data_IF_974076608950
#
_entry.id   IF_974076608950
#
_cell.length_a   1.000
_cell.length_b   1.000
_cell.length_c   1.000
_cell.angle_alpha   90.00
_cell.angle_beta   90.00
_cell.angle_gamma   90.00
#
_symmetry.space_group_name_H-M   'P 1'
#
loop_
_entity.id
_entity.type
_entity.pdbx_description
1 polymer ?
#
# COMPACT_ATOMS: atom_id res chain seq x y z
N UNK A 1 13.07 -22.21 -10.51
CA UNK A 1 12.95 -22.18 -9.14
C UNK A 1 14.28 -22.27 -8.92
N UNK A 2 15.37 -23.14 -8.52
CA UNK A 2 16.72 -23.50 -7.97
C UNK A 2 17.31 -22.14 -7.86
N UNK A 3 17.26 -21.21 -9.19
CA UNK A 3 17.85 -20.15 -9.76
C UNK A 3 17.42 -19.05 -8.28
N UNK A 4 16.20 -18.99 -8.49
CA UNK A 4 15.22 -17.68 -7.68
C UNK A 4 15.42 -18.36 -6.31
N UNK A 5 15.50 -19.38 -5.60
CA UNK A 5 15.91 -19.74 -4.28
C UNK A 5 17.54 -19.35 -3.92
N UNK A 6 18.31 -19.26 -4.82
CA UNK A 6 19.87 -19.18 -4.92
C UNK A 6 20.60 -17.52 -4.62
N UNK A 7 19.25 -17.01 -5.54
CA UNK A 7 19.25 -15.20 -5.59
C UNK A 7 18.66 -15.04 -4.20
N UNK A 8 17.55 -15.60 -3.62
CA UNK A 8 16.89 -15.15 -2.52
C UNK A 8 18.04 -15.35 -0.97
N UNK A 9 18.89 -16.62 -0.54
CA UNK A 9 20.02 -16.55 -0.27
C UNK A 9 21.03 -16.00 -0.36
N UNK A 10 21.31 -15.33 -1.72
CA UNK A 10 22.35 -14.68 -2.12
C UNK A 10 22.08 -13.00 -1.47
N UNK A 11 20.28 -12.45 -1.56
CA UNK A 11 19.45 -11.39 -0.95
C UNK A 11 19.93 -11.58 0.55
N UNK A 12 19.91 -12.51 1.32
CA UNK A 12 19.72 -13.14 2.44
C UNK A 12 21.53 -12.61 3.22
N UNK A 13 22.35 -13.05 2.17
CA UNK A 13 23.87 -12.75 2.54
C UNK A 13 24.42 -11.48 2.97
N UNK A 14 23.76 -10.43 1.72
CA UNK A 14 23.83 -9.48 1.18
C UNK A 14 23.23 -8.38 2.33
N UNK A 15 22.38 -8.80 3.10
CA UNK A 15 22.21 -7.89 4.46
C UNK A 15 23.09 -8.16 5.90
N UNK A 16 23.66 -9.54 5.70
CA UNK A 16 24.99 -9.55 6.75
C UNK A 16 26.21 -8.51 6.39
N UNK A 17 26.52 -8.30 4.85
CA UNK A 17 27.48 -7.89 4.13
C UNK A 17 27.40 -6.76 4.75
N UNK A 18 26.16 -6.12 4.31
CA UNK A 18 25.84 -4.75 4.18
C UNK A 18 26.14 -3.67 5.43
N UNK A 19 25.56 -4.65 6.92
CA UNK A 19 25.41 -4.03 7.80
C UNK A 19 26.50 -4.60 8.92
N UNK A 20 26.96 -5.70 8.63
CA UNK A 20 27.71 -6.61 9.75
C UNK A 20 27.28 -7.09 10.81
N UNK A 21 25.55 -7.09 10.62
CA UNK A 21 24.17 -7.19 11.83
C UNK A 21 23.63 -8.66 11.56
N UNK A 22 24.38 -9.22 12.91
CA UNK A 22 23.40 -10.48 13.07
C UNK A 22 21.85 -10.62 12.98
N UNK A 23 21.49 -9.25 13.86
CA UNK A 23 19.85 -8.84 14.02
C UNK A 23 19.66 -8.87 12.86
N UNK A 24 19.89 -8.26 11.40
CA UNK A 24 19.75 -8.03 10.17
C UNK A 24 19.86 -9.16 9.44
N UNK A 25 20.71 -10.36 9.65
CA UNK A 25 20.47 -11.51 9.22
C UNK A 25 19.71 -12.24 9.47
N UNK A 26 18.90 -12.46 10.78
CA UNK A 26 17.86 -13.20 11.61
C UNK A 26 16.76 -12.33 11.16
N UNK A 27 16.41 -11.79 11.02
CA UNK A 27 15.23 -10.73 10.59
C UNK A 27 14.43 -11.05 9.17
N UNK A 28 16.20 -11.13 8.11
CA UNK A 28 15.80 -11.48 6.65
C UNK A 28 15.92 -13.02 6.37
N UNK A 29 16.16 -13.34 7.03
CA UNK A 29 15.79 -14.65 7.60
C UNK A 29 14.54 -15.73 7.76
N UNK A 30 13.96 -14.99 9.08
CA UNK A 30 12.59 -14.81 9.58
C UNK A 30 11.58 -14.68 8.22
N UNK A 31 12.14 -13.01 7.61
CA UNK A 31 11.30 -12.56 6.31
C UNK A 31 11.12 -13.53 5.68
N UNK A 32 12.52 -14.62 5.04
CA UNK A 32 12.07 -15.70 3.80
C UNK A 32 11.29 -17.03 4.33
N UNK A 33 11.70 -17.76 5.65
CA UNK A 33 10.81 -18.60 5.89
C UNK A 33 9.33 -18.40 6.24
N UNK A 34 9.14 -17.27 6.79
CA UNK A 34 7.56 -16.44 6.76
C UNK A 34 6.68 -16.74 5.26
N UNK A 35 7.82 -16.09 4.54
CA UNK A 35 7.24 -16.28 2.92
C UNK A 35 7.34 -17.55 1.89
N UNK A 36 7.78 -18.53 2.28
CA UNK A 36 7.73 -20.10 2.37
C UNK A 36 6.70 -20.53 3.29
N UNK A 37 6.57 -20.40 3.98
CA UNK A 37 5.56 -20.90 5.20
C UNK A 37 3.82 -20.66 4.42
N UNK A 38 4.11 -18.77 4.11
CA UNK A 38 2.77 -18.37 3.45
C UNK A 38 2.62 -18.87 2.17
N UNK A 39 3.28 -19.34 1.31
CA UNK A 39 3.47 -20.33 -0.08
C UNK A 39 2.68 -21.36 0.56
N UNK A 40 3.09 -22.20 1.39
CA UNK A 40 2.31 -23.67 1.60
C UNK A 40 0.97 -23.72 1.31
N UNK A 41 0.27 -22.38 1.56
CA UNK A 41 -1.18 -22.38 1.80
C UNK A 41 -1.75 -22.29 0.39
N UNK A 42 -0.81 -22.03 -0.75
CA UNK A 42 -1.38 -21.93 -1.95
C UNK A 42 -1.64 -23.14 -2.62
N UNK A 43 -2.60 -23.59 -3.34
CA UNK A 43 -3.22 -25.11 -3.90
C UNK A 43 -1.55 -25.52 -4.62
N UNK A 44 -1.92 -27.02 -4.66
CA UNK A 44 -0.28 -27.61 -4.76
C UNK A 44 -0.06 -26.93 -6.36
N UNK A 45 -0.67 -27.64 -7.12
CA UNK A 45 -0.32 -26.62 -8.24
C UNK A 45 0.16 -25.38 -8.84
N UNK A 46 -0.34 -24.63 -8.02
CA UNK A 46 -0.18 -22.74 -8.11
C UNK A 46 1.18 -23.13 -7.16
N UNK A 47 1.50 -23.56 -6.44
CA UNK A 47 2.75 -22.98 -5.01
C UNK A 47 3.89 -22.86 -5.65
N UNK A 48 4.56 -23.40 -6.40
CA UNK A 48 6.11 -23.44 -7.19
C UNK A 48 6.22 -21.98 -7.81
N UNK A 49 5.04 -21.49 -8.56
CA UNK A 49 4.82 -20.29 -8.64
C UNK A 49 4.43 -19.04 -7.85
N UNK A 50 3.89 -19.61 -6.94
CA UNK A 50 3.90 -18.83 -5.32
C UNK A 50 5.09 -18.19 -4.90
N UNK A 51 6.29 -19.40 -4.77
CA UNK A 51 7.45 -19.81 -4.32
C UNK A 51 8.26 -18.99 -5.24
N UNK A 52 8.23 -18.89 -6.78
CA UNK A 52 9.51 -18.10 -7.36
C UNK A 52 8.70 -16.72 -7.52
N UNK A 53 7.48 -16.23 -7.47
CA UNK A 53 7.07 -14.86 -7.11
C UNK A 53 7.49 -14.20 -5.99
N UNK A 54 7.43 -15.02 -4.93
CA UNK A 54 7.51 -14.67 -3.42
C UNK A 54 9.44 -14.46 -3.57
N UNK A 55 10.47 -15.60 -3.93
CA UNK A 55 11.33 -15.05 -3.95
C UNK A 55 11.88 -13.94 -5.03
N UNK A 56 11.31 -13.56 -6.20
CA UNK A 56 11.93 -12.50 -6.76
C UNK A 56 11.39 -10.89 -6.25
N UNK A 57 10.10 -11.10 -5.51
CA UNK A 57 9.95 -9.99 -4.76
C UNK A 57 11.16 -9.80 -3.84
N UNK A 58 10.70 -10.71 -2.94
CA UNK A 58 11.91 -10.53 -1.82
C UNK A 58 13.08 -10.30 -1.89
N UNK A 59 14.00 -10.78 -2.89
CA UNK A 59 15.38 -10.68 -3.39
C UNK A 59 14.98 -9.54 -3.79
N UNK A 60 14.18 -8.54 -4.36
CA UNK A 60 14.17 -7.36 -5.29
C UNK A 60 14.08 -6.58 -4.17
N UNK A 61 13.31 -6.59 -3.02
CA UNK A 61 12.71 -5.39 -1.75
C UNK A 61 13.76 -5.57 -1.40
N UNK A 62 14.90 -7.10 -0.98
CA UNK A 62 15.84 -7.06 0.41
C UNK A 62 17.22 -6.32 -0.55
N UNK A 63 17.49 -6.53 -1.49
CA UNK A 63 18.51 -5.45 -2.37
C UNK A 63 18.20 -4.15 -2.21
N UNK A 64 16.95 -3.59 -2.50
CA UNK A 64 17.23 -2.39 -2.53
C UNK A 64 16.79 -1.50 -1.11
N UNK A 65 16.54 -2.32 -0.07
CA UNK A 65 16.66 -1.92 1.67
C UNK A 65 18.08 -2.16 2.05
N UNK A 66 19.23 -3.03 1.55
CA UNK A 66 20.56 -3.11 1.45
C UNK A 66 21.26 -1.66 0.84
N UNK A 67 20.65 -1.17 -0.67
CA UNK A 67 21.57 -0.24 -1.02
C UNK A 67 20.48 1.23 -0.15
N UNK A 68 19.29 1.36 0.27
CA UNK A 68 19.01 2.45 1.01
C UNK A 68 19.44 2.57 1.90
N UNK A 69 20.20 1.07 3.21
CA UNK A 69 20.76 1.24 4.19
C UNK A 69 22.25 2.08 3.87
N UNK A 70 22.66 1.52 2.52
CA UNK A 70 24.53 1.88 2.68
C UNK A 70 24.14 3.52 2.19
N UNK A 71 23.27 4.04 1.76
CA UNK A 71 23.26 5.17 1.20
C UNK A 71 22.76 6.23 2.40
N UNK A 72 22.05 5.63 3.82
CA UNK A 72 21.67 6.39 4.60
C UNK A 72 22.47 6.57 5.28
N UNK A 73 23.26 5.69 5.95
CA UNK A 73 24.33 5.25 6.92
C UNK A 73 25.58 6.32 6.40
N UNK A 74 25.90 6.06 5.46
CA UNK A 74 26.82 7.64 4.41
C UNK A 74 26.40 8.70 4.81
N UNK A 75 25.21 8.78 4.86
CA UNK A 75 24.54 10.74 4.87
C UNK A 75 23.59 10.53 5.65
N UNK A 76 23.37 10.55 6.87
CA UNK A 76 22.05 10.71 7.55
C UNK A 76 20.68 11.62 6.87
N UNK A 77 21.65 12.31 5.94
CA UNK A 77 20.49 13.48 5.88
C UNK A 77 19.32 12.32 4.51
N UNK A 78 19.98 11.80 4.13
CA UNK A 78 18.86 10.84 2.89
C UNK A 78 18.46 9.75 3.26
N UNK A 79 17.12 10.27 4.40
CA UNK A 79 16.00 9.55 4.27
C UNK A 79 14.97 9.57 3.08
N UNK A 80 14.90 8.49 1.72
CA UNK A 80 14.24 8.96 0.67
C UNK A 80 13.18 9.69 0.62
N UNK A 81 12.33 9.82 -0.18
CA UNK A 81 11.13 10.70 -0.64
C UNK A 81 10.29 11.43 0.20
N UNK A 82 10.27 10.43 1.86
CA UNK A 82 9.42 10.92 2.89
C UNK A 82 10.38 10.54 4.02
N UNK A 83 11.50 11.31 3.86
CA UNK A 83 12.55 11.11 4.94
C UNK A 83 12.46 11.67 6.57
N UNK A 84 11.42 12.59 6.06
CA UNK A 84 10.33 13.15 7.54
C UNK A 84 9.97 12.68 8.49
N UNK A 85 9.55 11.05 7.89
CA UNK A 85 8.58 9.97 8.30
C UNK A 85 9.51 9.13 8.70
N UNK A 86 10.32 8.54 7.84
CA UNK A 86 11.34 7.70 8.29
C UNK A 86 12.50 8.02 8.96
N UNK A 87 12.83 9.13 9.29
CA UNK A 87 13.99 9.94 10.48
C UNK A 87 12.95 9.68 11.74
N UNK A 88 11.79 10.19 11.23
CA UNK A 88 10.96 10.08 12.67
C UNK A 88 10.56 8.73 13.56
N UNK A 89 10.32 7.92 12.61
CA UNK A 89 10.03 6.44 13.20
C UNK A 89 11.02 5.86 13.63
N UNK A 90 12.49 6.02 12.50
CA UNK A 90 13.82 5.59 13.62
C UNK A 90 13.92 6.58 15.03
N UNK A 91 13.76 7.02 14.66
CA UNK A 91 14.57 8.08 16.17
C UNK A 91 13.48 7.16 17.18
N UNK A 92 12.07 6.94 16.94
CA UNK A 92 11.12 6.89 17.92
C UNK A 92 11.69 4.93 18.21
N UNK A 93 11.94 4.12 16.95
CA UNK A 93 12.47 2.91 17.54
C UNK A 93 13.91 3.02 18.23
N UNK A 94 14.81 3.82 18.41
CA UNK A 94 15.80 4.07 19.22
C UNK A 94 15.21 4.42 20.40
N UNK A 95 14.46 5.16 20.80
CA UNK A 95 14.22 5.45 22.29
C UNK A 95 13.54 4.30 22.55
N UNK A 96 12.80 3.31 22.11
CA UNK A 96 12.02 2.24 22.21
C UNK A 96 12.84 0.88 22.46
N UNK A 97 14.14 0.98 21.62
CA UNK A 97 14.96 -0.03 21.93
C UNK A 97 15.37 -0.21 23.66
N UNK A 98 15.74 1.22 24.16
CA UNK A 98 16.14 1.22 25.45
C UNK A 98 14.49 0.84 26.74
N UNK A 99 13.98 0.16 26.57
CA UNK A 99 12.22 0.51 27.50
C UNK A 99 13.01 -1.21 28.43
N UNK A 100 12.40 -1.37 29.16
CA UNK A 100 12.23 -2.36 29.93
C UNK A 100 11.82 -3.76 29.87
N UNK A 101 10.86 -3.77 28.99
CA UNK A 101 9.69 -4.72 28.87
C UNK A 101 9.03 -4.29 27.44
N UNK A 102 8.35 -5.38 26.60
CA UNK A 102 7.62 -5.34 25.58
C UNK A 102 6.21 -4.96 26.38
N UNK A 103 5.70 -4.99 27.64
CA UNK A 103 5.13 -4.73 28.87
C UNK A 103 4.78 -3.24 28.65
N UNK A 104 6.01 -2.78 28.84
CA UNK A 104 5.99 -0.91 29.18
C UNK A 104 5.65 -0.34 27.71
N UNK A 105 6.36 -0.96 26.60
CA UNK A 105 5.93 -0.45 25.33
C UNK A 105 4.90 -0.52 25.23
N UNK A 106 4.29 -1.25 25.24
CA UNK A 106 2.21 -1.80 25.07
C UNK A 106 2.09 -0.76 25.56
N UNK A 107 2.15 -0.10 27.16
CA UNK A 107 1.43 0.52 28.36
C UNK A 107 1.73 1.76 27.79
N UNK A 108 2.81 2.45 27.09
CA UNK A 108 3.50 3.34 26.89
C UNK A 108 2.62 4.27 25.33
N UNK A 109 2.90 3.15 24.43
CA UNK A 109 1.77 3.14 23.04
C UNK A 109 0.51 3.39 23.42
N UNK A 110 -0.54 2.59 24.04
CA UNK A 110 -1.85 2.23 23.85
C UNK A 110 -2.62 3.12 25.12
N UNK A 111 -1.81 3.00 26.37
CA UNK A 111 -2.60 3.76 27.25
C UNK A 111 -2.39 4.67 27.86
N UNK A 112 -0.87 4.97 28.17
CA UNK A 112 -0.42 6.27 28.21
C UNK A 112 0.10 7.35 27.35
N UNK A 113 -0.01 7.16 25.94
CA UNK A 113 0.06 7.57 24.19
C UNK A 113 1.24 8.26 24.31
N UNK A 114 2.26 8.43 24.90
CA UNK A 114 3.25 9.16 25.66
C UNK A 114 4.50 9.01 24.49
N UNK A 115 4.77 7.83 23.74
CA UNK A 115 5.39 7.88 22.48
C UNK A 115 4.95 8.15 21.10
N UNK A 116 5.67 8.96 20.51
CA UNK A 116 5.01 9.27 18.91
C UNK A 116 4.20 10.09 18.78
N UNK A 117 3.44 10.42 20.16
CA UNK A 117 2.94 11.91 20.23
C UNK A 117 1.12 11.39 20.59
N UNK A 118 0.73 12.75 20.51
CA UNK A 118 -0.99 12.14 20.95
C UNK A 118 -2.06 11.18 19.95
N UNK A 119 -1.53 11.71 18.93
CA UNK A 119 -2.56 11.58 17.70
C UNK A 119 -2.48 10.00 16.85
N UNK A 120 -1.37 9.92 16.20
CA UNK A 120 -0.72 8.85 15.58
C UNK A 120 -0.38 7.49 15.57
N UNK A 121 -0.75 6.42 14.73
CA UNK A 121 0.07 5.04 14.62
C UNK A 121 0.50 4.83 15.88
N UNK A 122 -0.44 4.69 16.27
CA UNK A 122 0.53 3.78 18.20
C UNK A 122 0.62 2.21 17.74
N UNK A 123 0.11 1.96 16.65
CA UNK A 123 0.02 0.39 16.45
C UNK A 123 1.38 0.47 15.21
N UNK A 124 1.92 0.54 14.81
CA UNK A 124 2.97 0.83 14.11
C UNK A 124 4.24 1.38 14.74
N UNK A 125 4.02 2.55 15.99
CA UNK A 125 4.98 2.77 16.56
C UNK A 125 5.25 1.40 17.86
N UNK A 126 4.45 0.60 18.30
CA UNK A 126 4.36 -0.42 19.12
C UNK A 126 4.97 -1.82 18.19
N UNK A 127 4.54 -2.26 16.61
CA UNK A 127 5.32 -2.77 15.77
C UNK A 127 6.95 -2.27 15.93
N UNK A 128 7.40 -1.15 15.27
CA UNK A 128 9.01 -0.92 15.27
C UNK A 128 9.49 -0.98 16.71
N UNK A 129 8.99 -0.62 17.84
CA UNK A 129 9.35 -0.66 19.41
C UNK A 129 9.64 -2.34 19.75
N UNK A 130 8.45 -3.47 19.12
CA UNK A 130 8.67 -4.38 19.54
C UNK A 130 10.13 -5.25 18.83
N UNK A 131 10.53 -4.81 17.72
CA UNK A 131 11.36 -4.71 16.60
C UNK A 131 12.82 -4.48 17.33
N UNK A 132 12.62 -3.22 17.45
CA UNK A 132 14.06 -2.33 18.34
C UNK A 132 14.02 -3.15 19.85
N UNK A 133 13.30 -3.50 20.57
CA UNK A 133 13.71 -4.08 21.61
C UNK A 133 14.32 -5.05 21.73
N UNK A 134 13.65 -6.19 20.51
CA UNK A 134 13.83 -7.68 20.21
C UNK A 134 15.56 -7.51 20.07
N UNK A 135 15.70 -6.31 19.06
CA UNK A 135 17.41 -6.80 18.55
C UNK A 135 18.46 -6.30 19.64
N UNK A 136 17.66 -5.73 20.47
CA UNK A 136 19.04 -4.54 21.79
C UNK A 136 18.83 -5.94 22.72
N UNK A 137 17.50 -6.66 22.93
CA UNK A 137 17.74 -7.30 24.23
C UNK A 137 18.44 -8.71 23.55
N UNK A 138 17.98 -9.25 22.87
CA UNK A 138 18.23 -10.73 22.61
C UNK A 138 19.33 -10.81 21.21
N UNK A 139 19.44 -10.10 20.41
CA UNK A 139 20.44 -9.73 19.05
C UNK A 139 21.87 -8.93 20.01
N UNK A 140 22.30 -8.26 18.69
CA UNK A 140 23.47 -7.63 18.59
C UNK A 140 23.50 -5.58 18.55
N UNK A 141 22.12 -5.39 18.68
CA UNK A 141 21.34 -4.20 18.71
C UNK A 141 20.20 -3.92 17.63
N UNK A 142 20.03 -2.89 17.84
CA UNK A 142 18.62 -2.06 17.16
C UNK A 142 19.69 -1.31 15.82
N UNK A 143 19.32 -1.78 14.51
CA UNK A 143 19.90 -0.72 13.73
C UNK A 143 18.89 -0.94 12.27
N UNK A 144 19.34 -0.01 11.47
CA UNK A 144 18.21 0.64 10.02
C UNK A 144 17.91 -0.52 9.77
N UNK A 145 19.10 -1.34 8.77
CA UNK A 145 18.66 -2.29 7.90
C UNK A 145 17.77 -3.63 8.58
N UNK A 146 17.44 -4.14 10.04
CA UNK A 146 17.15 -4.64 10.55
C UNK A 146 15.50 -4.32 10.83
N UNK A 147 15.42 -3.07 10.63
CA UNK A 147 13.91 -2.32 11.02
C UNK A 147 13.58 -2.08 9.14
N UNK A 148 14.34 -1.80 8.40
CA UNK A 148 13.58 -1.75 6.58
C UNK A 148 13.60 -3.48 6.85
N UNK A 149 13.76 -3.84 6.91
CA UNK A 149 13.63 -5.49 7.36
C UNK A 149 11.94 -6.18 7.43
N UNK A 150 11.29 -5.67 8.49
CA UNK A 150 10.12 -5.04 9.47
C UNK A 150 9.50 -4.74 7.82
N UNK A 151 9.41 -3.43 7.50
CA UNK A 151 9.13 -3.44 6.07
C UNK A 151 8.94 -4.18 4.73
N UNK A 152 9.99 -4.79 4.45
CA UNK A 152 10.30 -6.03 3.76
C UNK A 152 9.43 -7.14 3.86
N UNK A 153 9.25 -7.67 4.84
CA UNK A 153 8.05 -8.59 5.69
C UNK A 153 6.92 -8.32 5.04
N UNK A 154 6.24 -7.11 4.98
CA UNK A 154 4.99 -6.98 4.55
C UNK A 154 5.24 -6.46 3.30
N UNK A 155 5.70 -6.12 2.34
CA UNK A 155 6.18 -5.99 1.29
C UNK A 155 6.21 -7.48 0.37
N UNK A 156 6.86 -8.02 0.85
CA UNK A 156 7.10 -9.60 -0.20
C UNK A 156 5.88 -10.59 0.08
N UNK A 157 5.05 -10.71 1.64
CA UNK A 157 4.44 -11.15 1.73
C UNK A 157 3.43 -11.21 1.21
N UNK A 158 2.97 -9.20 0.61
CA UNK A 158 1.75 -8.86 -0.11
C UNK A 158 1.75 -9.60 -1.45
N UNK A 159 2.96 -9.74 -2.21
CA UNK A 159 2.74 -10.61 -3.44
C UNK A 159 2.17 -11.93 -3.49
N UNK A 160 2.51 -12.59 -2.09
CA UNK A 160 0.97 -13.91 -1.89
C UNK A 160 0.12 -13.92 -1.20
N UNK A 161 -0.39 -12.70 -0.88
CA UNK A 161 -2.00 -12.95 -0.59
C UNK A 161 -2.78 -12.01 -2.14
N UNK A 162 -1.47 -11.36 -2.76
CA UNK A 162 -2.18 -10.81 -4.06
C UNK A 162 -2.32 -11.99 -4.73
N UNK A 163 -1.50 -13.11 -5.24
CA UNK A 163 -1.43 -13.76 -6.30
C UNK A 163 -2.49 -14.79 -5.57
N UNK A 164 -3.11 -14.88 -4.11
CA UNK A 164 -4.07 -15.97 -3.78
C UNK A 164 -5.21 -15.39 -4.36
N UNK A 165 -5.68 -14.19 -4.22
CA UNK A 165 -6.79 -12.85 -4.70
C UNK A 165 -7.29 -13.43 -6.28
N UNK A 166 -5.81 -13.23 -6.92
CA UNK A 166 -5.82 -13.73 -8.32
C UNK A 166 -6.20 -15.17 -8.99
N UNK A 167 -5.94 -16.00 -8.07
CA UNK A 167 -6.26 -17.28 -8.60
C UNK A 167 -7.41 -17.59 -7.72
N UNK A 168 -8.32 -16.71 -7.43
CA UNK A 168 -9.71 -17.00 -7.58
C UNK A 168 -10.58 -16.19 -8.90
N UNK A 169 -9.84 -16.16 -9.45
CA UNK A 169 -10.62 -15.37 -11.15
C UNK A 169 -9.30 -15.43 -11.76
N UNK A 170 -8.24 -15.88 -12.16
CA UNK A 170 -7.14 -15.99 -13.21
C UNK A 170 -6.44 -17.41 -13.31
N UNK A 171 -6.51 -17.67 -14.23
CA UNK A 171 -5.38 -18.97 -14.35
C UNK A 171 -3.94 -18.69 -14.20
N UNK A 172 -3.60 -19.67 -13.15
CA UNK A 172 -2.67 -19.59 -12.12
C UNK A 172 -0.96 -19.01 -12.99
N UNK A 173 -0.66 -18.91 -14.52
CA UNK A 173 0.26 -18.50 -15.27
C UNK A 173 0.30 -17.30 -15.18
N UNK A 174 -1.18 -16.65 -15.88
CA UNK A 174 -1.79 -15.50 -16.12
C UNK A 174 -1.87 -14.77 -14.70
N UNK A 175 -2.34 -15.27 -13.68
CA UNK A 175 -1.91 -14.05 -12.36
C UNK A 175 -0.76 -14.34 -11.93
N UNK A 176 0.24 -15.32 -11.87
CA UNK A 176 1.56 -14.94 -12.01
C UNK A 176 2.20 -13.52 -12.03
N UNK A 177 1.54 -13.58 -13.67
CA UNK A 177 2.62 -12.60 -14.62
C UNK A 177 1.76 -11.26 -14.32
N UNK A 178 0.97 -11.01 -13.51
CA UNK A 178 -0.01 -10.24 -13.28
C UNK A 178 0.80 -9.79 -12.10
N UNK A 179 0.30 -10.16 -10.72
CA UNK A 179 1.03 -10.08 -10.06
C UNK A 179 2.30 -9.34 -9.60
N UNK A 180 3.08 -10.25 -10.60
CA UNK A 180 4.77 -10.07 -10.84
C UNK A 180 4.87 -8.10 -10.92
N UNK A 181 3.94 -8.29 -12.42
CA UNK A 181 4.41 -6.69 -12.71
C UNK A 181 3.49 -5.91 -11.67
N UNK A 182 2.33 -5.80 -11.18
CA UNK A 182 2.06 -4.82 -10.07
C UNK A 182 2.90 -4.92 -9.00
N UNK A 183 3.58 -5.78 -8.62
CA UNK A 183 4.43 -5.92 -7.27
C UNK A 183 6.38 -5.31 -7.14
N UNK A 184 6.14 -5.19 -8.75
CA UNK A 184 7.76 -4.59 -9.49
C UNK A 184 7.38 -3.22 -10.09
N UNK A 185 6.01 -2.95 -10.29
CA UNK A 185 5.93 -1.51 -11.16
C UNK A 185 4.99 -0.80 -10.81
N UNK A 186 4.17 -1.02 -9.39
CA UNK A 186 3.19 -0.22 -8.55
C UNK A 186 4.13 0.36 -7.69
N UNK A 187 3.05 1.40 -6.95
CA UNK A 187 4.17 2.21 -5.79
C UNK A 187 4.38 1.27 -4.45
N UNK A 188 3.61 0.20 -4.60
CA UNK A 188 3.61 -0.71 -3.69
C UNK A 188 5.43 -0.98 -3.22
N UNK A 189 6.06 -1.38 -4.91
CA UNK A 189 7.66 -1.59 -4.69
C UNK A 189 8.19 -0.82 -3.94
N UNK A 190 7.99 0.73 -4.36
CA UNK A 190 9.11 1.75 -3.73
C UNK A 190 8.63 1.89 -1.76
N UNK A 191 7.32 1.41 -1.51
CA UNK A 191 7.04 1.43 0.13
C UNK A 191 7.60 0.35 0.66
N UNK A 192 7.63 -0.78 -0.03
CA UNK A 192 7.76 -2.15 0.90
C UNK A 192 9.66 -2.20 1.35
N UNK A 193 10.23 -1.24 0.71
CA UNK A 193 11.48 -1.22 1.51
C UNK A 193 11.42 -0.06 1.97
N UNK A 194 10.66 0.73 2.34
CA UNK A 194 11.05 1.92 3.21
C UNK A 194 10.53 1.98 4.59
N UNK A 195 11.28 2.37 5.11
CA UNK A 195 10.63 2.20 6.88
C UNK A 195 9.34 3.13 6.96
N UNK A 196 8.65 2.69 6.67
CA UNK A 196 6.81 3.24 6.37
C UNK A 196 5.55 2.05 6.58
N UNK A 197 4.90 2.61 7.29
CA UNK A 197 3.68 2.06 7.90
C UNK A 197 3.04 1.55 6.58
N UNK A 198 2.35 2.29 5.57
CA UNK A 198 1.96 2.27 4.37
C UNK A 198 1.60 0.73 3.70
N UNK A 199 3.00 0.23 3.72
CA UNK A 199 2.84 -0.75 3.36
C UNK A 199 2.42 -2.30 4.26
N UNK A 200 2.57 -1.87 5.32
CA UNK A 200 1.84 -2.47 6.44
C UNK A 200 0.65 -2.79 6.55
N UNK A 201 0.12 -1.24 6.30
CA UNK A 201 -1.15 -1.60 6.34
C UNK A 201 -2.09 -2.11 4.45
N UNK A 202 -1.56 -1.82 3.80
CA UNK A 202 -1.59 -2.33 2.32
C UNK A 202 -2.30 -3.95 2.76
N UNK A 203 -0.50 -4.63 3.47
CA UNK A 203 -0.58 -5.93 3.61
C UNK A 203 -1.98 -6.55 4.54
N UNK A 204 -2.29 -5.77 5.54
CA UNK A 204 -3.41 -6.16 6.55
C UNK A 204 -5.08 -6.00 5.43
N UNK A 205 -4.69 -4.72 4.49
CA UNK A 205 -6.33 -4.84 3.84
C UNK A 205 -6.36 -5.87 2.63
N UNK A 206 -5.41 -6.13 1.88
CA UNK A 206 -5.20 -7.02 1.51
C UNK A 206 -5.67 -8.61 1.87
N UNK A 207 -5.61 -8.25 2.84
CA UNK A 207 -5.95 -9.80 3.78
C UNK A 207 -6.93 -9.69 3.90
N UNK A 208 -8.11 -8.57 4.23
CA UNK A 208 -9.38 -8.30 4.24
C UNK A 208 -9.93 -8.54 3.29
N UNK A 209 -9.26 -8.23 1.89
CA UNK A 209 -9.68 -8.49 0.72
C UNK A 209 -9.59 -9.90 0.20
N UNK A 210 -8.96 -10.46 0.54
CA UNK A 210 -9.16 -11.80 0.79
C UNK A 210 -10.01 -12.69 1.71
N UNK A 211 -9.91 -12.64 2.56
CA UNK A 211 -11.30 -13.11 3.68
C UNK A 211 -12.68 -12.71 3.09
N UNK A 212 -12.76 -11.48 2.39
CA UNK A 212 -14.11 -10.71 1.93
C UNK A 212 -15.07 -11.39 0.60
N UNK A 213 -13.66 -11.98 -0.27
CA UNK A 213 -14.05 -12.84 -1.08
C UNK A 213 -14.08 -14.38 -0.97
N UNK A 214 -14.04 -14.80 0.38
CA UNK A 214 -14.25 -16.49 0.81
C UNK A 214 -15.72 -16.25 1.15
N UNK A 215 -16.17 -17.26 1.04
CA UNK A 215 -17.36 -18.24 1.37
C UNK A 215 -17.46 -17.63 3.50
N UNK A 216 -18.73 -17.27 3.62
CA UNK A 216 -19.01 -16.50 4.72
C UNK A 216 -18.98 -17.58 5.67
N UNK A 217 -17.76 -17.78 6.70
CA UNK A 217 -17.61 -18.71 8.40
C UNK A 217 -17.42 -17.41 9.47
N UNK A 218 -18.10 -17.98 10.46
CA UNK A 218 -17.72 -17.20 11.75
C UNK A 218 -16.04 -16.85 12.21
N UNK A 219 -15.52 -17.99 11.89
CA UNK A 219 -14.06 -17.55 12.21
C UNK A 219 -13.58 -16.60 11.27
N UNK A 220 -13.87 -16.69 9.88
CA UNK A 220 -13.39 -15.54 8.82
C UNK A 220 -13.79 -14.36 9.04
N UNK A 221 -15.45 -14.09 9.96
CA UNK A 221 -15.88 -12.68 10.53
C UNK A 221 -15.22 -12.43 11.48
N UNK A 222 -14.21 -13.46 12.72
CA UNK A 222 -13.75 -12.89 13.50
C UNK A 222 -12.67 -12.15 13.32
N UNK A 223 -11.64 -12.71 12.17
CA UNK A 223 -10.84 -12.44 11.55
C UNK A 223 -10.84 -11.37 11.09
N UNK A 224 -12.24 -10.79 10.42
CA UNK A 224 -12.22 -9.79 9.60
C UNK A 224 -12.29 -8.64 10.77
N UNK A 225 -12.86 -8.87 11.60
CA UNK A 225 -12.81 -8.00 13.17
C UNK A 225 -11.43 -7.75 13.31
N UNK A 226 -10.84 -8.72 13.89
CA UNK A 226 -9.36 -8.69 14.26
C UNK A 226 -8.50 -7.53 13.38
N UNK A 227 -8.21 -7.93 11.86
CA UNK A 227 -8.03 -7.57 11.06
C UNK A 227 -8.01 -5.54 10.93
N UNK A 228 -8.89 -5.61 11.01
CA UNK A 228 -9.69 -3.86 10.62
C UNK A 228 -9.67 -3.95 12.19
N UNK A 229 -9.49 -3.98 13.15
CA UNK A 229 -8.73 -3.34 14.61
C UNK A 229 -7.39 -3.17 14.02
N UNK A 230 -6.61 -3.91 14.00
CA UNK A 230 -5.03 -3.51 13.69
C UNK A 230 -4.91 -2.74 12.48
N UNK A 231 -5.85 -2.41 11.49
CA UNK A 231 -5.58 -1.29 10.46
C UNK A 231 -6.22 -0.25 11.23
N UNK A 232 -6.74 -0.25 12.02
CA UNK A 232 -7.45 1.08 12.91
C UNK A 232 -5.89 1.29 13.79
N UNK A 233 -5.68 0.76 14.37
CA UNK A 233 -4.24 1.10 15.29
C UNK A 233 -3.34 1.60 14.33
N UNK A 234 -2.94 1.01 13.18
CA UNK A 234 -1.65 1.38 12.38
C UNK A 234 -2.59 3.04 11.61
N UNK A 235 -3.79 2.81 11.47
CA UNK A 235 -4.37 4.22 11.14
C UNK A 235 -5.64 4.43 11.00
N UNK A 236 -6.00 5.46 11.69
CA UNK A 236 -7.81 5.37 12.43
C UNK A 236 -8.32 5.30 11.06
N UNK A 237 -8.37 5.96 10.01
CA UNK A 237 -9.06 6.59 8.43
C UNK A 237 -9.27 5.10 7.89
N UNK A 238 -8.16 4.41 7.72
CA UNK A 238 -7.93 2.98 7.12
C UNK A 238 -9.15 2.04 8.33
N UNK A 239 -8.96 2.09 8.97
CA UNK A 239 -9.63 1.07 10.33
C UNK A 239 -11.31 1.57 10.02
N UNK A 240 -10.89 2.60 9.89
CA UNK A 240 -13.04 3.02 9.36
C UNK A 240 -13.44 2.82 8.89
N UNK A 241 -12.74 2.58 7.78
CA UNK A 241 -12.95 2.33 6.33
C UNK A 241 -13.47 0.97 6.29
N UNK A 242 -12.38 -0.06 6.85
CA UNK A 242 -12.37 -1.12 6.83
C UNK A 242 -13.70 -1.98 7.32
N UNK A 243 -14.63 -1.19 7.99
CA UNK A 243 -15.95 -1.57 8.45
C UNK A 243 -16.69 -1.69 7.32
N UNK A 244 -16.20 -1.16 6.36
CA UNK A 244 -17.50 -1.30 4.74
C UNK A 244 -17.08 -2.43 4.16
N UNK A 245 -16.11 -3.08 4.62
CA UNK A 245 -15.63 -4.22 3.91
C UNK A 245 -16.09 -5.19 5.03
N UNK A 246 -16.35 -5.36 6.50
CA UNK A 246 -16.94 -5.97 7.32
C UNK A 246 -18.59 -5.89 7.03
N UNK A 247 -19.18 -5.01 6.76
CA UNK A 247 -20.72 -4.75 6.68
C UNK A 247 -21.25 -5.79 5.21
N UNK A 248 -20.63 -5.51 3.99
CA UNK A 248 -19.92 -5.53 2.50
C UNK A 248 -20.06 -7.62 2.95
N UNK A 249 -19.17 -8.20 3.96
CA UNK A 249 -19.40 -9.68 4.30
C UNK A 249 -20.32 -10.06 4.95
N UNK A 250 -21.04 -9.10 5.46
CA UNK A 250 -22.05 -9.94 6.21
C UNK A 250 -23.86 -9.65 5.41
N UNK A 251 -23.55 -8.90 4.74
CA UNK A 251 -24.61 -8.42 3.81
C UNK A 251 -24.51 -9.82 2.60
N UNK A 252 -23.13 -9.91 1.84
CA UNK A 252 -23.12 -10.77 1.20
C UNK A 252 -24.01 -12.33 1.98
N UNK A 253 -23.47 -12.95 3.20
CA UNK A 253 -24.11 -13.90 4.13
C UNK A 253 -25.34 -13.64 3.68
N UNK A 254 -25.85 -12.61 4.15
CA UNK A 254 -27.60 -12.62 4.83
C UNK A 254 -28.39 -12.23 3.65
N UNK A 255 -27.92 -11.50 2.75
CA UNK A 255 -28.68 -10.74 1.47
C UNK A 255 -29.98 -11.44 1.18
N UNK A 256 -30.14 -12.34 1.33
CA UNK A 256 -31.68 -13.38 1.08
C UNK A 256 -32.44 -13.41 2.63
N UNK A 257 -32.29 -12.65 3.55
CA UNK A 257 -33.27 -12.33 4.91
C UNK A 257 -33.29 -10.92 4.85
N UNK A 258 -34.18 -10.28 3.68
CA UNK A 258 -34.65 -8.82 3.96
C UNK A 258 -34.41 -8.02 5.12
N UNK A 259 -35.09 -8.24 6.12
CA UNK A 259 -35.43 -7.86 7.45
C UNK A 259 -34.12 -7.53 7.97
N UNK A 260 -32.87 -8.58 7.86
CA UNK A 260 -31.73 -8.26 9.03
C UNK A 260 -30.86 -7.84 7.95
N UNK A 261 -30.73 -7.60 6.89
CA UNK A 261 -29.91 -6.24 5.97
C UNK A 261 -30.81 -5.01 6.00
N UNK A 262 -31.91 -4.94 6.13
CA UNK A 262 -31.78 -3.27 6.37
C UNK A 262 -32.02 -2.94 8.10
N UNK A 263 -32.15 -4.10 9.18
CA UNK A 263 -31.53 -3.96 10.92
C UNK A 263 -29.74 -3.64 10.99
N UNK A 264 -29.20 -4.33 9.63
CA UNK A 264 -27.70 -4.19 10.10
C UNK A 264 -27.67 -2.95 9.45
N UNK A 265 -27.73 -2.51 8.00
CA UNK A 265 -27.98 -0.86 7.44
C UNK A 265 -28.35 0.30 8.70
N UNK A 266 -29.37 -0.04 9.16
CA UNK A 266 -29.34 0.44 10.44
C UNK A 266 -28.78 0.87 11.65
N UNK A 267 -28.17 0.19 12.32
CA UNK A 267 -27.55 -0.08 13.53
C UNK A 267 -26.66 -0.07 13.13
N UNK A 268 -25.69 -0.33 12.10
CA UNK A 268 -24.69 -0.17 12.15
C UNK A 268 -23.73 1.23 11.94
N UNK A 269 -24.86 2.74 11.03
CA UNK A 269 -24.42 3.39 11.07
C UNK A 269 -24.41 4.42 12.50
N UNK A 270 -25.45 3.63 13.70
CA UNK A 270 -25.57 3.93 14.83
C UNK A 270 -24.90 3.87 15.43
N UNK A 271 -24.32 2.85 16.13
CA UNK A 271 -23.20 1.94 17.18
C UNK A 271 -22.04 2.40 16.30
N UNK A 272 -21.29 2.84 15.11
CA UNK A 272 -20.29 3.30 14.17
C UNK A 272 -20.59 5.07 15.20
N UNK A 273 -21.71 5.27 14.81
CA UNK A 273 -21.70 6.86 15.38
C UNK A 273 -21.35 7.01 17.11
N UNK A 274 -21.93 5.84 18.00
CA UNK A 274 -21.51 6.15 19.03
C UNK A 274 -20.74 5.96 19.63
N UNK A 275 -19.79 4.79 18.88
CA UNK A 275 -18.10 4.17 19.13
C UNK A 275 -17.51 4.83 18.83
N UNK A 276 -17.63 5.61 18.14
CA UNK A 276 -16.30 5.99 16.85
C UNK A 276 -16.41 7.42 16.27
N UNK A 277 -17.63 8.40 16.79
CA UNK A 277 -17.64 9.39 16.36
C UNK A 277 -16.65 10.48 16.73
N UNK A 278 -16.18 10.46 17.95
CA UNK A 278 -15.18 11.22 18.41
C UNK A 278 -13.75 10.99 17.32
N UNK A 279 -13.75 9.62 16.53
CA UNK A 279 -12.71 9.24 15.81
C UNK A 279 -12.81 10.01 14.61
N UNK A 280 -14.30 9.73 14.23
CA UNK A 280 -14.91 10.86 12.86
C UNK A 280 -14.83 12.03 12.91
N UNK A 281 -14.58 12.32 14.07
CA UNK A 281 -14.68 14.06 13.87
C UNK A 281 -12.99 14.37 13.34
N UNK A 282 -12.14 13.76 14.57
CA UNK A 282 -11.16 13.57 14.12
C UNK A 282 -10.61 13.51 12.86
N UNK A 283 -10.71 12.09 12.29
CA UNK A 283 -10.35 12.27 10.84
C UNK A 283 -11.07 13.38 9.94
N UNK A 284 -12.45 13.89 10.26
CA UNK A 284 -12.94 14.79 9.57
C UNK A 284 -12.38 16.58 9.71
N UNK A 285 -11.86 16.60 10.46
CA UNK A 285 -11.00 17.91 11.26
C UNK A 285 -9.55 17.78 10.63
N UNK A 286 -9.10 16.60 10.33
CA UNK A 286 -7.48 16.18 9.87
C UNK A 286 -7.74 16.40 8.14
N UNK A 287 -8.93 16.11 7.55
CA UNK A 287 -9.10 15.65 6.08
C UNK A 287 -9.35 17.42 6.05
N UNK A 288 -10.16 18.26 6.66
CA UNK A 288 -10.27 19.29 6.75
C UNK A 288 -8.86 20.39 6.54
N UNK A 289 -8.42 20.18 7.49
CA UNK A 289 -7.00 20.38 7.85
C UNK A 289 -5.94 20.60 6.73
N UNK A 290 -5.75 19.37 6.09
CA UNK A 290 -4.97 19.08 5.10
C UNK A 290 -5.45 19.47 3.88
N UNK A 291 -6.87 20.05 3.35
CA UNK A 291 -7.34 20.63 2.42
C UNK A 291 -7.01 22.30 2.59
N UNK A 292 -7.30 22.48 3.53
CA UNK A 292 -6.87 24.28 4.27
C UNK A 292 -5.12 24.39 4.03
N UNK A 293 -4.77 23.11 4.28
CA UNK A 293 -2.99 23.69 4.23
C UNK A 293 -2.56 23.26 2.63
N UNK A 294 -2.86 22.21 2.25
CA UNK A 294 -2.71 22.22 0.49
C UNK A 294 -3.21 23.66 0.12
N UNK A 295 -4.45 24.27 0.08
CA UNK A 295 -5.08 25.46 -0.20
C UNK A 295 -4.56 26.16 -0.42
N UNK A 296 -3.65 27.05 0.70
CA UNK A 296 -2.96 27.70 1.20
C UNK A 296 -1.60 27.70 0.59
N UNK A 297 -1.27 26.71 0.48
CA UNK A 297 0.25 26.25 -0.36
C UNK A 297 -0.07 26.44 -1.37
N UNK A 298 -1.13 25.98 -2.21
CA UNK A 298 -1.73 26.63 -3.57
C UNK A 298 -1.73 28.08 -4.10
N UNK A 299 -1.93 28.80 -2.86
CA UNK A 299 -1.51 30.56 -3.15
C UNK A 299 -0.55 30.68 -3.30
N UNK A 300 0.52 30.21 -2.95
CA UNK A 300 2.54 30.51 -2.94
C UNK A 300 3.02 29.59 -4.22
N UNK A 301 2.52 29.15 -4.59
CA UNK A 301 3.01 27.76 -5.03
C UNK A 301 2.97 27.46 -6.93
N UNK A 302 4.08 27.21 -7.45
CA UNK A 302 3.84 27.30 -9.08
C UNK A 302 3.83 25.94 -9.54
N UNK A 303 3.47 24.99 -8.71
CA UNK A 303 3.10 23.44 -9.06
C UNK A 303 1.58 23.23 -9.97
N UNK A 304 1.55 22.38 -10.93
CA UNK A 304 0.20 22.14 -11.40
C UNK A 304 -0.93 21.26 -10.54
N UNK A 305 -0.35 20.52 -9.13
CA UNK A 305 -1.28 20.00 -8.68
C UNK A 305 -1.76 21.63 -7.32
N UNK A 306 -1.00 22.35 -7.40
CA UNK A 306 -1.81 23.03 -6.42
C UNK A 306 -2.73 24.16 -7.52
N UNK A 307 -2.37 24.49 -8.33
CA UNK A 307 -3.47 25.01 -9.40
C UNK A 307 -4.97 24.54 -9.47
N UNK A 308 -4.95 22.95 -9.05
CA UNK A 308 -6.23 22.55 -9.01
C UNK A 308 -6.58 22.56 -7.64
N UNK A 309 -5.95 22.88 -7.05
CA UNK A 309 -6.59 23.15 -5.85
C UNK A 309 -7.39 24.75 -5.63
N UNK A 310 -7.28 25.60 -6.60
CA UNK A 310 -7.78 26.99 -6.57
C UNK A 310 -8.85 26.92 -7.73
N UNK A 311 -8.90 25.65 -8.19
CA UNK A 311 -10.61 25.42 -8.80
C UNK A 311 -11.72 24.91 -8.42
N UNK A 312 -13.13 25.53 -8.12
CA UNK A 312 -14.09 25.84 -7.64
C UNK A 312 -14.34 24.22 -7.20
N UNK A 313 -15.24 24.04 -5.72
CA UNK A 313 -15.24 22.82 -5.31
C UNK A 313 -15.54 21.52 -6.45
N UNK A 314 -16.54 21.63 -6.86
CA UNK A 314 -17.00 20.50 -7.49
C UNK A 314 -16.53 19.81 -8.88
N UNK A 315 -15.58 20.87 -9.54
CA UNK A 315 -14.81 21.00 -10.69
C UNK A 315 -13.27 20.07 -9.60
N UNK A 316 -12.88 20.85 -8.66
CA UNK A 316 -11.47 20.60 -8.42
C UNK A 316 -11.68 19.25 -8.09
N UNK A 317 -12.83 18.74 -7.18
CA UNK A 317 -12.64 17.18 -6.36
C UNK A 317 -12.39 16.45 -8.29
N UNK A 318 -13.50 16.33 -9.19
CA UNK A 318 -13.48 15.65 -10.22
C UNK A 318 -11.79 15.74 -11.09
N UNK A 319 -11.04 16.64 -11.14
CA UNK A 319 -10.14 17.02 -11.56
C UNK A 319 -8.94 16.18 -10.73
N UNK A 320 -9.11 16.02 -9.41
CA UNK A 320 -8.10 15.46 -8.39
C UNK A 320 -8.07 14.38 -8.25
N UNK A 321 -9.57 13.42 -8.81
CA UNK A 321 -9.88 12.11 -8.86
C UNK A 321 -9.10 11.42 -10.08
N UNK A 322 -9.00 12.65 -11.41
CA UNK A 322 -8.75 11.71 -12.44
C UNK A 322 -6.61 12.43 -12.37
N UNK A 323 -6.57 13.21 -11.56
CA UNK A 323 -5.33 13.63 -11.16
C UNK A 323 -4.48 12.96 -10.87
N UNK A 324 -5.06 12.63 -9.74
CA UNK A 324 -4.19 11.73 -9.02
C UNK A 324 -3.70 9.79 -9.15
N UNK A 325 -4.33 9.44 -10.74
CA UNK A 325 -3.51 8.81 -11.41
C UNK A 325 -2.64 9.19 -12.06
N UNK A 326 -2.15 10.31 -12.25
CA UNK A 326 -1.21 10.42 -13.13
C UNK A 326 -0.19 11.63 -12.03
N UNK A 327 -0.25 11.78 -11.03
CA UNK A 327 0.44 12.01 -9.99
C UNK A 327 1.50 11.65 -9.60
N UNK A 328 3.13 12.07 -9.72
CA UNK A 328 3.50 13.24 -9.78
C UNK A 328 3.74 13.65 -11.36
N UNK A 329 3.29 15.39 -11.31
CA UNK A 329 3.49 15.98 -13.05
C UNK A 329 4.30 16.86 -13.14
N UNK A 330 6.01 16.95 -13.38
CA UNK A 330 6.34 15.50 -14.73
C UNK A 330 6.81 14.96 -13.81
N UNK A 331 7.27 13.20 -13.51
CA UNK A 331 7.21 11.96 -12.98
C UNK A 331 8.61 12.29 -12.61
N UNK A 332 9.42 12.68 -13.92
CA UNK A 332 11.07 13.03 -13.40
C UNK A 332 11.41 14.43 -12.97
N UNK A 333 10.59 15.06 -12.08
CA UNK A 333 11.03 16.13 -11.14
C UNK A 333 11.82 15.98 -10.39
N UNK A 334 12.12 14.58 -9.60
CA UNK A 334 12.80 14.17 -8.48
C UNK A 334 14.06 13.90 -8.80
N UNK A 335 14.14 13.50 -9.99
CA UNK A 335 15.09 12.57 -10.53
C UNK A 335 16.38 13.95 -10.81
N UNK A 336 16.00 14.97 -11.45
CA UNK A 336 17.08 15.58 -11.51
C UNK A 336 17.57 16.46 -10.25
N UNK A 337 16.57 15.95 -9.45
CA UNK A 337 17.03 17.09 -7.42
C UNK A 337 17.32 16.03 -7.24
N UNK A 338 17.54 14.32 -7.34
CA UNK A 338 18.52 13.63 -6.97
C UNK A 338 19.67 13.88 -6.69
N UNK A 339 20.60 13.67 -5.55
CA UNK A 339 21.63 14.30 -4.92
C UNK A 339 22.75 12.46 -4.57
N UNK A 340 22.11 11.46 -4.71
CA UNK A 340 22.42 10.26 -4.08
C UNK A 340 22.11 9.64 -5.07
N UNK A 341 22.56 7.88 -5.32
CA UNK A 341 22.61 6.96 -6.05
C UNK A 341 21.36 6.64 -5.83
N UNK A 342 20.53 6.22 -4.19
CA UNK A 342 19.17 5.16 -4.20
C UNK A 342 18.14 6.12 -4.42
N UNK A 343 18.24 7.88 -4.33
CA UNK A 343 17.11 9.09 -4.31
C UNK A 343 17.21 8.62 -6.31
N UNK A 344 18.05 8.61 -6.48
CA UNK A 344 17.82 9.04 -8.33
C UNK A 344 17.34 7.27 -8.47
N UNK A 345 17.73 5.95 -8.03
CA UNK A 345 17.21 4.98 -7.84
C UNK A 345 15.03 4.83 -8.27
N UNK A 346 15.05 5.63 -6.82
CA UNK A 346 13.49 5.54 -6.22
C UNK A 346 12.92 6.78 -7.32
N UNK A 347 13.42 7.96 -7.76
CA UNK A 347 13.04 8.78 -8.62
C UNK A 347 12.67 8.33 -10.39
N UNK A 348 13.58 6.87 -10.67
CA UNK A 348 13.46 6.34 -11.81
C UNK A 348 11.98 5.46 -11.53
N UNK A 349 11.79 4.42 -10.29
CA UNK A 349 10.74 4.16 -9.90
C UNK A 349 9.30 4.40 -10.20
N UNK A 350 9.66 5.94 -9.78
CA UNK A 350 8.68 7.50 -9.85
C UNK A 350 7.95 7.52 -10.94
N UNK A 351 8.76 7.18 -12.18
CA UNK A 351 8.20 7.13 -13.65
C UNK A 351 7.77 5.97 -14.04
N UNK A 352 8.56 4.55 -13.56
CA UNK A 352 7.49 3.31 -13.81
C UNK A 352 6.25 3.08 -13.13
N UNK A 353 6.20 4.01 -11.87
CA UNK A 353 5.04 3.44 -11.45
C UNK A 353 4.20 4.43 -11.62
N UNK A 354 3.82 5.61 -12.13
CA UNK A 354 2.94 6.75 -12.38
C UNK A 354 2.57 6.30 -13.73
N UNK A 355 3.60 5.85 -15.08
CA UNK A 355 3.20 5.30 -16.43
C UNK A 355 1.92 3.80 -15.99
N UNK A 356 2.91 3.10 -15.24
CA UNK A 356 2.23 1.86 -15.27
C UNK A 356 0.61 2.41 -14.48
N UNK A 357 0.45 2.88 -13.46
CA UNK A 357 -0.57 3.28 -12.77
C UNK A 357 -1.21 4.45 -13.45
N UNK A 358 -1.38 5.26 -14.62
CA UNK A 358 -1.79 5.83 -15.55
C UNK A 358 -2.52 4.88 -16.86
N UNK A 359 -2.02 3.86 -16.94
CA UNK A 359 -2.61 3.20 -18.26
C UNK A 359 -3.45 1.92 -17.36
N UNK A 360 -3.31 1.52 -16.16
CA UNK A 360 -4.50 0.93 -14.93
C UNK A 360 -5.36 1.59 -15.37
N UNK A 361 -5.36 2.62 -14.61
CA UNK A 361 -6.53 3.62 -14.24
C UNK A 361 -7.63 3.77 -15.24
N UNK A 362 -6.40 4.57 -16.13
CA UNK A 362 -7.83 4.84 -17.43
C UNK A 362 -8.16 4.26 -18.32
N UNK A 363 -7.57 2.97 -18.32
CA UNK A 363 -7.99 2.06 -19.08
C UNK A 363 -9.15 1.55 -18.28
N UNK A 364 -8.93 0.75 -17.46
CA UNK A 364 -10.18 0.54 -16.42
C UNK A 364 -11.40 1.47 -16.16
N UNK A 365 -11.28 2.57 -16.25
CA UNK A 365 -12.03 3.61 -16.42
C UNK A 365 -12.93 3.56 -17.70
N UNK A 366 -12.16 3.87 -18.87
CA UNK A 366 -12.42 3.68 -20.04
C UNK A 366 -13.38 2.20 -20.32
N UNK A 367 -13.04 1.04 -20.29
CA UNK A 367 -13.55 -0.41 -20.22
C UNK A 367 -14.82 -0.62 -19.57
N UNK A 368 -14.76 -0.19 -17.84
CA UNK A 368 -15.58 -0.26 -17.20
C UNK A 368 -16.96 0.69 -17.10
N UNK A 369 -16.78 2.12 -17.64
CA UNK A 369 -17.07 3.29 -17.46
C UNK A 369 -17.84 3.70 -18.66
N UNK A 370 -17.06 3.76 -19.48
CA UNK A 370 -17.55 4.01 -21.14
C UNK A 370 -18.37 3.37 -22.00
N UNK A 371 -17.39 2.02 -21.92
CA UNK A 371 -17.57 1.05 -22.98
C UNK A 371 -18.59 0.02 -21.90
N UNK A 372 -18.97 0.68 -20.85
CA UNK A 372 -20.14 -0.50 -20.42
C UNK A 372 -19.32 -1.43 -19.78
N UNK A 373 -18.74 -2.17 -19.35
CA UNK A 373 -18.08 -3.69 -19.28
C UNK A 373 -18.38 -3.50 -17.98
N UNK A 374 -18.27 -2.67 -17.04
CA UNK A 374 -18.74 -3.03 -15.28
C UNK A 374 -19.61 -4.52 -15.19
N UNK A 375 -20.80 -5.17 -16.12
CA UNK A 375 -21.32 -5.82 -15.95
C UNK A 375 -20.44 -7.18 -16.49
N UNK A 376 -19.59 -7.61 -16.74
CA UNK A 376 -18.91 -8.85 -17.34
C UNK A 376 -17.59 -8.79 -16.29
N UNK A 377 -18.07 -7.79 -15.06
CA UNK A 377 -17.03 -8.36 -13.40
C UNK A 377 -18.06 -9.80 -12.80
N UNK A 378 -17.36 -9.97 -11.88
CA UNK A 378 -17.74 -10.37 -10.87
C UNK A 378 -18.67 -9.61 -10.07
N UNK A 379 -19.75 -10.32 -9.31
CA UNK A 379 -20.76 -9.06 -8.61
C UNK A 379 -19.92 -8.90 -7.38
N UNK A 380 -19.32 -9.53 -6.92
CA UNK A 380 -18.24 -9.26 -5.39
C UNK A 380 -16.93 -7.85 -6.41
N UNK A 381 -16.43 -7.92 -7.02
CA UNK A 381 -15.86 -7.30 -7.99
C UNK A 381 -16.37 -5.49 -8.26
N UNK A 382 -17.81 -5.75 -8.86
CA UNK A 382 -18.23 -4.69 -8.83
C UNK A 382 -18.07 -3.66 -7.80
N UNK A 383 -19.04 -4.13 -6.32
CA UNK A 383 -18.73 -4.23 -5.21
C UNK A 383 -17.76 -3.37 -4.56
N UNK A 384 -16.85 -4.42 -4.30
CA UNK A 384 -15.41 -3.94 -4.49
C UNK A 384 -14.87 -3.08 -5.06
N UNK A 385 -15.21 -2.79 -6.67
CA UNK A 385 -14.37 -1.37 -6.93
C UNK A 385 -15.02 -0.33 -7.03
N UNK A 386 -16.64 -0.02 -6.42
CA UNK A 386 -17.50 0.92 -5.80
C UNK A 386 -16.64 1.55 -4.71
N UNK A 387 -16.33 0.37 -3.75
CA UNK A 387 -15.80 0.60 -2.55
C UNK A 387 -14.46 1.42 -2.51
N UNK A 388 -13.30 1.09 -3.84
CA UNK A 388 -12.41 1.50 -3.97
C UNK A 388 -12.38 2.84 -4.87
N UNK A 389 -13.55 3.10 -5.23
CA UNK A 389 -13.62 4.54 -5.75
C UNK A 389 -14.25 5.63 -4.90
N UNK A 390 -15.23 5.14 -3.85
CA UNK A 390 -15.69 5.68 -2.94
C UNK A 390 -14.60 5.79 -1.74
N UNK A 391 -13.22 4.98 -1.66
CA UNK A 391 -11.94 5.24 -0.92
C UNK A 391 -11.39 6.72 -1.73
N UNK A 392 -11.06 6.30 -2.82
CA UNK A 392 -10.53 7.74 -3.74
C UNK A 392 -10.75 8.90 -3.67
N UNK A 393 -12.19 8.91 -3.66
CA UNK A 393 -13.15 10.05 -3.65
C UNK A 393 -12.94 10.69 -1.97
N UNK A 394 -12.83 9.80 -0.93
CA UNK A 394 -12.73 10.34 0.68
C UNK A 394 -11.10 11.04 0.84
N UNK A 395 -10.26 10.53 0.04
CA UNK A 395 -8.99 10.85 -0.09
C UNK A 395 -8.71 11.62 -0.64
N UNK A 396 -9.72 12.88 -1.57
CA UNK A 396 -8.95 13.59 -2.91
C UNK A 396 -7.93 14.82 -2.00
N UNK A 397 -8.71 15.19 -0.86
CA UNK A 397 -7.68 16.28 -0.12
C UNK A 397 -6.63 16.00 0.53
N UNK A 398 -5.99 14.81 -0.02
CA UNK A 398 -4.38 14.41 0.15
C UNK A 398 -4.46 13.31 -0.77
N UNK A 399 -4.42 13.17 -2.05
CA UNK A 399 -4.62 12.47 -3.65
C UNK A 399 -2.74 11.69 -3.47
N UNK A 400 -1.79 11.59 -2.31
CA UNK A 400 -1.03 11.03 -2.59
C UNK A 400 -1.08 9.31 -2.97
N UNK A 401 -0.27 8.85 -3.62
CA UNK A 401 -0.68 7.50 -4.25
C UNK A 401 0.25 6.56 -3.17
N UNK A 402 0.90 6.95 -2.02
CA UNK A 402 1.26 6.29 -0.74
C UNK A 402 -0.27 6.02 -0.40
N UNK A 403 -1.40 6.86 0.03
CA UNK A 403 -2.62 6.87 0.67
C UNK A 403 -3.65 5.82 0.32
N UNK A 404 -3.32 6.50 -0.98
CA UNK A 404 -4.62 5.37 -2.20
C UNK A 404 -4.25 4.13 -2.42
N UNK A 405 -3.03 3.57 -2.40
CA UNK A 405 -2.34 2.43 -2.80
C UNK A 405 -3.05 0.63 -2.00
N UNK A 406 -4.02 1.22 -1.03
CA UNK A 406 -4.70 0.18 -0.60
C UNK A 406 -5.67 0.02 -1.49
N UNK A 407 -6.12 0.13 -2.34
CA UNK A 407 -7.47 0.29 -3.08
C UNK A 407 -6.85 -0.39 -4.39
N UNK A 408 -5.22 -0.08 -4.95
CA UNK A 408 -4.78 0.08 -6.04
C UNK A 408 -5.17 -1.34 -6.49
N UNK A 409 -4.73 -2.63 -5.38
CA UNK A 409 -5.14 -4.10 -5.57
C UNK A 409 -6.54 -4.87 -6.70
N UNK A 410 -7.66 -3.83 -5.95
CA UNK A 410 -8.96 -3.70 -6.48
C UNK A 410 -8.77 -3.13 -7.63
N UNK A 411 -8.43 -2.29 -7.91
CA UNK A 411 -8.49 -1.67 -9.56
C UNK A 411 -8.03 -2.01 -10.53
N UNK A 412 -6.62 -2.92 -9.94
CA UNK A 412 -5.76 -3.84 -11.01
C UNK A 412 -6.46 -4.96 -11.33
N UNK A 413 -6.94 -5.40 -10.29
CA UNK A 413 -7.79 -6.89 -10.42
C UNK A 413 -8.77 -6.63 -11.22
N UNK A 414 -9.64 -6.33 -11.31
CA UNK A 414 -10.71 -5.51 -12.14
C UNK A 414 -10.16 -4.79 -13.42
N UNK A 415 -9.43 -4.25 -13.71
CA UNK A 415 -8.33 -4.28 -14.81
C UNK A 415 -8.30 -5.65 -15.53
N UNK A 416 -7.45 -6.16 -14.86
CA UNK A 416 -7.14 -7.32 -15.04
C UNK A 416 -8.29 -8.57 -16.11
N UNK A 417 -9.33 -8.50 -15.03
CA UNK A 417 -10.54 -9.10 -15.18
C UNK A 417 -11.23 -8.43 -16.82
N UNK A 418 -11.25 -7.57 -16.84
CA UNK A 418 -11.72 -6.82 -17.92
C UNK A 418 -11.27 -7.20 -19.29
N UNK A 419 -9.47 -6.67 -19.03
CA UNK A 419 -8.61 -7.01 -20.10
C UNK A 419 -8.37 -8.72 -20.86
N UNK A 420 -8.78 -9.48 -20.17
CA UNK A 420 -8.77 -10.58 -20.66
C UNK A 420 -9.70 -11.48 -21.31
N UNK A 421 -10.78 -10.71 -21.47
CA UNK A 421 -12.01 -10.58 -22.01
C UNK A 421 -12.05 -9.47 -23.23
N UNK A 422 -11.35 -8.86 -23.70
CA UNK A 422 -11.01 -8.39 -24.59
C UNK A 422 -9.97 -8.70 -25.68
N UNK A 423 -10.11 -8.47 -27.27
CA UNK A 423 -9.31 -8.95 -27.72
C UNK A 423 -7.83 -7.90 -28.01
N UNK A 424 -6.95 -8.75 -28.02
CA UNK A 424 -5.45 -8.32 -27.80
C UNK A 424 -5.22 -6.82 -28.70
N UNK A 425 -6.13 -6.89 -29.65
CA UNK A 425 -6.00 -5.81 -30.89
C UNK A 425 -6.40 -4.38 -30.06
N UNK A 426 -7.27 -4.44 -29.75
CA UNK A 426 -8.24 -3.30 -29.03
C UNK A 426 -7.37 -3.12 -27.59
N UNK A 427 -6.86 -3.87 -26.63
CA UNK A 427 -6.00 -3.94 -25.41
C UNK A 427 -4.70 -2.48 -26.40
N UNK A 428 -4.19 -3.17 -27.42
CA UNK A 428 -2.72 -2.70 -27.69
C UNK A 428 -3.25 -1.26 -27.95
N UNK A 429 -4.16 -1.13 -29.08
CA UNK A 429 -4.25 0.64 -29.57
C UNK A 429 -4.92 0.86 -28.19
N UNK A 430 -5.82 0.72 -27.52
CA UNK A 430 -6.31 1.35 -26.59
C UNK A 430 -5.24 1.81 -25.68
N UNK A 431 -3.77 1.03 -25.51
CA UNK A 431 -2.90 1.58 -24.84
C UNK A 431 -1.88 2.87 -25.08
N UNK A 432 -1.48 2.27 -26.77
CA UNK A 432 -1.09 3.06 -27.73
C UNK A 432 -1.49 4.23 -27.79
N UNK A 433 -2.84 4.64 -28.28
CA UNK A 433 -3.90 5.89 -27.30
C UNK A 433 -3.50 6.84 -26.17
N UNK A 434 -3.35 5.66 -25.09
CA UNK A 434 -3.20 6.37 -23.78
C UNK A 434 -1.58 6.77 -23.56
N UNK A 435 -0.66 6.06 -24.43
CA UNK A 435 0.55 6.78 -24.36
C UNK A 435 0.53 7.39 -24.99
N UNK A 436 0.00 7.99 -26.27
CA UNK A 436 0.34 9.38 -26.87
C UNK A 436 0.07 10.24 -26.49
N UNK A 437 -1.39 10.33 -25.58
CA UNK A 437 -2.20 10.89 -24.84
C UNK A 437 -1.06 11.75 -23.63
N UNK A 438 -0.65 10.58 -22.93
CA UNK A 438 0.49 10.99 -21.89
C UNK A 438 1.28 11.62 -21.89
N UNK A 439 2.27 11.15 -23.47
CA UNK A 439 3.50 12.18 -24.33
C UNK A 439 3.03 13.18 -24.60
N UNK A 440 1.56 13.57 -25.11
CA UNK A 440 1.40 14.92 -25.63
C UNK A 440 1.32 16.22 -24.57
N UNK A 441 0.53 15.21 -23.04
CA UNK A 441 0.22 16.08 -22.26
C UNK A 441 1.62 16.57 -21.27
N UNK A 442 2.44 15.56 -21.46
CA UNK A 442 4.02 16.14 -21.10
C UNK A 442 4.08 17.56 -21.37
N UNK A 443 4.17 16.97 -23.39
CA UNK A 443 5.38 18.27 -23.71
C UNK A 443 4.12 19.79 -23.51
N UNK A 444 3.11 19.47 -23.85
CA UNK A 444 2.23 20.57 -23.51
C UNK A 444 2.47 21.37 -22.26
N UNK A 445 3.23 20.66 -21.41
CA UNK A 445 3.26 20.77 -19.87
C UNK A 445 4.68 21.51 -20.17
N UNK A 446 4.97 21.00 -20.85
CA UNK A 446 6.73 21.39 -21.23
C UNK A 446 7.17 23.07 -21.45
N UNK A 447 6.31 23.05 -22.56
CA UNK A 447 5.79 24.13 -23.36
C UNK A 447 5.43 25.41 -22.47
N UNK A 448 4.10 24.91 -21.77
CA UNK A 448 3.51 26.12 -20.79
C UNK A 448 4.26 26.47 -19.38
N UNK A 449 5.50 25.94 -19.46
CA UNK A 449 6.30 26.13 -18.16
C UNK A 449 7.89 26.84 -18.81
N UNK A 450 8.23 26.72 -19.83
CA UNK A 450 9.15 27.22 -20.98
C UNK A 450 9.01 28.83 -20.89
#
# INVERSE_FOLDING_TARGET
>A
MIISFVVALFAIILTFICSGSFASLLMTVFVFVSGQLLCRTIGRENRDRGRLLFNIVFSCLTTFACVHYMDTVVDWQTFALDWSDEYKFWKLSETLSGYPSVKSILVDCFINRNVGGPIENQGYVFYIGILAYMAETFLDGNNLLYQFMGSVLFGSLFSIVLYKIFLLYIDGKKAFKYVLLFSLCSVVFSYGFLFLRDVVILFFYLSILYIVLQKFTVHRLIGLILLSFIVFQLREEHGLFSIVFIAYYIYKAFRKIKVLVWLLLLCLPVVFFVYFGTYFDRTVSSMKHYTEFTTEQAKFADGLSLYIFKLPPVIKEVVLFFYSAVSPVPPWKQLFASMNLFDGIVSLHVIVYTIFWYIVFYSTFKWLVLDGRIKQLPVDMIWLSGIAVLFIVLNLSNPAHRRLMAVYPVIYLAYCLVKEKIPRPVVNKNKLVLSGIYVFGLVLYIFLKA
#
